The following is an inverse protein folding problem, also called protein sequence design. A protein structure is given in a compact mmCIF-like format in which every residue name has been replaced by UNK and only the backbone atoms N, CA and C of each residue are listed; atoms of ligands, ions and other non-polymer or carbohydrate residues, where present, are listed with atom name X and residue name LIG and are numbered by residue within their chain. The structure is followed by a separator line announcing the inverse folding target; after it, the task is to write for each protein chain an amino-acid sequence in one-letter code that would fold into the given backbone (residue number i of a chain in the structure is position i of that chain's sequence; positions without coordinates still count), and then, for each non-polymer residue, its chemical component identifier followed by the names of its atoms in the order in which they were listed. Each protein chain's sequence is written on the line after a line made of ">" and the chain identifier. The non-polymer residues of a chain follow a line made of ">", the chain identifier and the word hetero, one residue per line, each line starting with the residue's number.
data_IF_011889704028
#
_entry.id   IF_011889704028
#
_cell.length_a   1.000
_cell.length_b   1.000
_cell.length_c   1.000
_cell.angle_alpha   90.00
_cell.angle_beta   90.00
_cell.angle_gamma   90.00
#
_symmetry.space_group_name_H-M   'P 1'
#
loop_
_entity.id
_entity.type
_entity.pdbx_description
1 polymer ?
#
# COMPACT_ATOMS: atom_id res chain seq x y z
N UNK A 1 -6.86 17.29 10.44
CA UNK A 1 -6.85 18.66 8.96
C UNK A 1 -5.46 18.53 7.81
N UNK A 2 -4.86 18.23 7.09
CA UNK A 2 -3.77 18.73 6.81
C UNK A 2 -3.61 20.17 6.42
N UNK A 3 -2.69 20.38 6.57
CA UNK A 3 -2.53 22.29 6.16
C UNK A 3 -2.42 22.73 4.78
N UNK A 4 -2.47 24.00 4.62
CA UNK A 4 -2.83 24.49 3.11
C UNK A 4 -1.32 23.70 2.36
N UNK A 5 -0.52 24.41 2.81
CA UNK A 5 0.58 24.42 2.42
C UNK A 5 1.35 23.08 2.03
N UNK A 6 0.84 21.80 2.63
CA UNK A 6 1.48 20.95 2.98
C UNK A 6 0.73 20.02 1.69
N UNK A 7 1.97 19.48 0.72
CA UNK A 7 1.65 18.15 -0.38
C UNK A 7 1.11 17.09 0.18
N UNK A 8 -0.19 16.70 -0.36
CA UNK A 8 -0.79 15.65 0.71
C UNK A 8 -0.91 14.78 -0.69
N UNK A 9 -0.09 13.09 -0.67
CA UNK A 9 -0.81 12.41 -1.79
C UNK A 9 -1.62 11.05 -1.04
N UNK A 10 -2.63 10.34 -1.74
CA UNK A 10 -3.12 9.33 -0.80
C UNK A 10 -3.33 8.01 -2.10
N UNK A 11 -2.23 7.19 -1.58
CA UNK A 11 -2.47 6.14 -2.61
C UNK A 11 -3.40 4.69 -1.90
N UNK A 12 -4.76 4.69 -2.53
CA UNK A 12 -5.80 4.14 -2.43
C UNK A 12 -5.43 2.56 -2.06
N UNK A 13 -4.13 1.88 -1.36
CA UNK A 13 -3.73 0.30 -1.35
C UNK A 13 -4.97 -0.38 -0.45
N UNK A 14 -5.23 -1.58 -1.04
CA UNK A 14 -6.22 -2.61 -0.11
C UNK A 14 -5.33 -2.60 1.16
N UNK A 15 -5.97 -2.96 1.88
CA UNK A 15 -5.36 -3.67 3.40
C UNK A 15 -5.11 -5.00 3.15
N UNK A 16 -4.38 -5.54 3.32
CA UNK A 16 -3.59 -6.94 3.06
C UNK A 16 -3.82 -8.11 4.65
N UNK A 17 -4.35 -7.49 5.60
CA UNK A 17 -4.47 -7.64 6.39
C UNK A 17 -6.05 -8.78 6.60
N UNK A 18 -6.69 -7.80 5.29
CA UNK A 18 -8.16 -8.06 5.63
C UNK A 18 -8.45 -9.21 4.37
N UNK A 19 -7.26 -9.60 3.85
CA UNK A 19 -7.00 -10.83 3.08
C UNK A 19 -7.72 -11.92 3.62
N UNK A 20 -8.61 -12.87 2.73
CA UNK A 20 -9.05 -13.94 2.98
C UNK A 20 -8.84 -14.87 2.61
N UNK A 21 -8.69 -16.29 3.31
CA UNK A 21 -7.98 -17.97 2.52
C UNK A 21 -6.64 -18.44 3.59
N UNK A 22 -5.95 -19.30 2.89
CA UNK A 22 -4.78 -19.56 3.53
C UNK A 22 -3.80 -18.99 3.88
N UNK A 23 -2.90 -19.09 4.80
CA UNK A 23 -1.90 -18.40 4.55
C UNK A 23 -1.24 -18.09 3.55
N UNK A 24 -0.79 -19.12 2.73
CA UNK A 24 -0.18 -18.43 1.48
C UNK A 24 -0.95 -17.58 0.71
N UNK A 25 -2.12 -17.72 0.46
CA UNK A 25 -3.28 -17.29 -0.06
C UNK A 25 -2.92 -15.33 0.82
N UNK A 26 -3.31 -14.93 1.74
CA UNK A 26 -2.72 -14.44 2.39
C UNK A 26 -1.63 -13.34 2.22
N UNK A 27 -0.64 -14.52 2.24
CA UNK A 27 0.98 -13.91 2.09
C UNK A 27 1.01 -13.27 0.54
N UNK A 28 0.47 -14.03 -0.35
CA UNK A 28 0.54 -13.53 -1.64
C UNK A 28 -0.18 -11.87 -1.32
N UNK A 29 -1.13 -12.09 -1.30
CA UNK A 29 -1.61 -10.01 -1.11
C UNK A 29 -0.61 -9.17 -0.09
N UNK A 30 -0.41 -9.61 0.93
CA UNK A 30 0.66 -8.96 1.36
C UNK A 30 2.26 -8.38 0.67
N UNK A 31 2.74 -9.41 -0.25
CA UNK A 31 3.62 -9.45 -1.24
C UNK A 31 3.29 -8.35 -2.29
N UNK A 32 2.14 -8.49 -2.89
CA UNK A 32 1.49 -7.44 -3.65
C UNK A 32 1.24 -6.18 -3.32
N UNK A 33 0.96 -5.91 -2.10
CA UNK A 33 0.78 -4.05 -1.35
C UNK A 33 1.89 -3.99 -1.30
N UNK A 34 3.20 -4.39 -0.50
CA UNK A 34 4.66 -4.48 -0.33
C UNK A 34 5.06 -3.70 -1.75
N UNK A 35 4.76 -4.53 -3.01
CA UNK A 35 5.92 -4.25 -3.80
C UNK A 35 5.31 -3.14 -4.65
N UNK A 36 3.33 -2.87 -4.28
CA UNK A 36 2.91 -1.77 -5.07
C UNK A 36 3.89 -0.26 -4.58
N UNK A 37 4.11 -0.92 -3.18
CA UNK A 37 4.06 0.50 -2.22
C UNK A 37 5.69 0.91 -2.26
N UNK A 38 6.85 -0.67 -3.05
CA UNK A 38 7.67 -0.03 -3.41
C UNK A 38 7.83 0.75 -4.56
N UNK A 39 6.99 0.55 -5.65
CA UNK A 39 7.27 1.19 -6.83
C UNK A 39 6.36 2.57 -6.74
N UNK A 40 5.93 2.99 -5.94
CA UNK A 40 5.20 4.44 -5.69
C UNK A 40 6.18 4.93 -4.79
N UNK A 41 7.06 4.71 -3.94
CA UNK A 41 7.72 4.99 -2.73
C UNK A 41 9.35 5.62 -4.20
N UNK A 42 9.31 4.24 -4.84
CA UNK A 42 10.64 4.77 -6.21
C UNK A 42 10.33 6.10 -7.18
N UNK A 43 8.48 6.29 -7.31
CA UNK A 43 8.02 6.83 -8.46
C UNK A 43 8.52 8.61 -7.48
N UNK A 44 9.04 8.14 -6.07
CA UNK A 44 9.39 9.68 -5.19
C UNK A 44 10.88 10.22 -5.10
N UNK A 45 11.49 9.46 -6.06
CA UNK A 45 12.99 9.64 -5.03
C UNK A 45 13.66 9.82 -6.98
#
# INVERSE_FOLDING_TARGET
>A
MIPPQAQSVHWPLPDPAQAKGTPEQKMVVFRQVRDEIKQLVKGLI
#
